data_IF_774589440485
#
_entry.id   IF_774589440485
#
_cell.length_a   1.000
_cell.length_b   1.000
_cell.length_c   1.000
_cell.angle_alpha   90.00
_cell.angle_beta   90.00
_cell.angle_gamma   90.00
#
_symmetry.space_group_name_H-M   'P 1'
#
loop_
_entity.id
_entity.type
_entity.pdbx_description
1 polymer ?
#
# COMPACT_ATOMS: atom_id res chain seq x y z
N UNK A 1 -1.94 13.52 10.54
CA UNK A 1 -3.52 12.78 10.42
C UNK A 1 -4.23 12.79 12.17
N UNK A 2 -5.33 13.56 11.59
CA UNK A 2 -6.61 13.59 12.55
C UNK A 2 -7.15 12.21 12.23
N UNK A 3 -6.98 11.24 12.95
CA UNK A 3 -8.45 10.11 13.24
C UNK A 3 -9.65 11.04 13.15
N UNK A 4 -10.24 10.37 12.16
CA UNK A 4 -12.05 10.69 11.84
C UNK A 4 -12.64 10.51 12.99
N UNK A 5 -13.22 11.67 13.65
CA UNK A 5 -14.05 11.76 15.14
C UNK A 5 -15.32 11.58 14.59
N UNK A 6 -16.41 10.87 15.52
CA UNK A 6 -17.82 10.97 15.07
C UNK A 6 -18.23 12.11 15.49
N UNK A 7 -19.20 12.98 14.69
CA UNK A 7 -19.47 14.11 14.82
C UNK A 7 -18.88 15.40 14.27
N UNK A 8 -16.80 14.85 13.94
CA UNK A 8 -16.36 16.02 12.68
C UNK A 8 -16.97 15.80 11.39
N UNK A 9 -16.55 17.29 10.60
CA UNK A 9 -16.69 17.11 9.55
C UNK A 9 -16.06 15.62 8.76
N UNK A 10 -16.77 15.31 7.59
CA UNK A 10 -15.70 14.10 7.24
C UNK A 10 -14.46 14.40 6.68
N UNK A 11 -13.80 13.10 6.57
CA UNK A 11 -12.31 13.85 6.02
C UNK A 11 -12.05 13.87 4.36
N UNK A 12 -11.14 14.98 4.47
CA UNK A 12 -11.39 15.62 2.72
C UNK A 12 -9.55 15.21 2.01
N UNK A 13 -9.06 14.40 2.40
CA UNK A 13 -7.70 14.13 1.81
C UNK A 13 -8.12 13.68 0.64
N UNK A 14 -6.92 13.87 -0.42
CA UNK A 14 -7.14 14.19 -1.42
C UNK A 14 -6.09 13.07 -2.28
N UNK A 15 -6.35 12.84 -3.96
CA UNK A 15 -5.26 12.19 -4.54
C UNK A 15 -5.73 12.86 -5.82
N UNK A 16 -4.17 13.53 -5.89
CA UNK A 16 -3.56 15.21 -7.10
C UNK A 16 -3.02 14.35 -7.84
N UNK A 17 -3.43 14.84 -9.78
CA UNK A 17 -2.84 14.36 -10.69
C UNK A 17 -1.62 15.93 -10.86
N UNK A 18 -0.66 15.59 -11.05
CA UNK A 18 0.38 16.69 -10.90
C UNK A 18 1.13 16.65 -12.46
N UNK A 19 0.67 18.10 -13.59
CA UNK A 19 1.19 17.55 -14.97
C UNK A 19 2.28 18.71 -15.30
N UNK A 20 3.60 18.40 -16.20
CA UNK A 20 4.30 19.52 -16.22
C UNK A 20 3.91 19.23 -18.19
N UNK A 21 3.53 20.30 -18.28
CA UNK A 21 2.85 20.98 -19.51
C UNK A 21 3.61 21.58 -20.64
N UNK A 22 4.70 21.48 -20.21
CA UNK A 22 5.86 22.41 -20.79
C UNK A 22 7.08 21.75 -21.09
N UNK A 23 6.97 20.19 -20.55
CA UNK A 23 8.35 19.46 -19.86
C UNK A 23 9.73 19.98 -19.53
N UNK A 24 9.38 21.06 -18.87
CA UNK A 24 10.66 21.68 -18.22
C UNK A 24 11.44 20.92 -16.95
N UNK A 25 10.65 19.49 -16.66
CA UNK A 25 10.50 18.57 -15.75
C UNK A 25 10.20 18.99 -14.46
N UNK A 26 9.25 20.15 -14.10
CA UNK A 26 8.84 20.71 -13.03
C UNK A 26 6.72 20.72 -13.12
N UNK A 27 6.05 20.29 -12.38
CA UNK A 27 4.78 20.33 -12.75
C UNK A 27 4.07 21.77 -12.72
N UNK A 28 3.40 22.21 -13.51
CA UNK A 28 2.81 23.21 -13.73
C UNK A 28 1.56 23.49 -13.79
N UNK A 29 0.63 21.88 -13.39
CA UNK A 29 -1.10 22.20 -13.51
C UNK A 29 -1.25 21.17 -12.51
N UNK A 30 -2.10 20.93 -11.49
CA UNK A 30 -2.66 20.24 -10.26
C UNK A 30 -4.33 20.17 -10.86
N UNK A 31 -4.61 18.96 -10.43
CA UNK A 31 -5.66 18.27 -10.92
C UNK A 31 -6.26 17.45 -9.63
N UNK A 32 -7.47 17.92 -8.80
CA UNK A 32 -7.99 17.31 -7.82
C UNK A 32 -8.79 15.95 -8.83
N UNK A 33 -8.14 14.76 -8.26
CA UNK A 33 -8.83 13.59 -8.94
C UNK A 33 -9.73 12.78 -8.05
N UNK A 34 -9.41 13.14 -6.86
CA UNK A 34 -10.47 12.44 -5.37
C UNK A 34 -9.81 13.65 -4.55
N UNK A 35 -11.01 13.81 -3.70
CA UNK A 35 -11.21 15.16 -2.59
C UNK A 35 -12.22 14.37 -1.29
N UNK A 36 -12.45 13.29 -1.35
CA UNK A 36 -13.19 12.52 -0.41
C UNK A 36 -12.54 11.80 0.39
N UNK A 37 -11.17 11.49 0.46
CA UNK A 37 -10.22 10.38 0.86
C UNK A 37 -9.86 10.55 2.37
N UNK A 38 -9.96 9.58 3.12
CA UNK A 38 -9.78 9.41 4.50
C UNK A 38 -8.16 8.42 4.70
N UNK A 39 -6.85 8.35 5.03
CA UNK A 39 -6.08 7.90 5.19
C UNK A 39 -5.59 7.26 3.95
N UNK A 40 -5.33 7.94 2.66
CA UNK A 40 -5.39 7.16 1.56
C UNK A 40 -3.49 7.11 1.78
N UNK A 41 -2.76 6.29 2.41
CA UNK A 41 -1.15 6.12 2.44
C UNK A 41 -1.33 4.96 1.44
N UNK A 42 -1.26 4.77 0.52
CA UNK A 42 -1.03 3.68 -1.09
C UNK A 42 -1.90 3.52 -2.18
N UNK A 43 -1.47 3.97 -2.73
CA UNK A 43 -2.12 3.65 -4.35
C UNK A 43 -1.22 2.78 -5.53
N UNK A 44 -2.17 2.42 -6.48
CA UNK A 44 -1.81 1.78 -7.60
C UNK A 44 -2.88 2.18 -8.90
N UNK A 45 -2.58 2.65 -9.92
CA UNK A 45 -2.81 3.26 -11.27
C UNK A 45 -3.12 1.44 -12.32
N UNK A 46 -4.68 1.66 -12.19
CA UNK A 46 -4.92 0.80 -13.03
C UNK A 46 -5.54 1.64 -14.58
N UNK A 47 -5.99 0.79 -15.50
CA UNK A 47 -5.86 0.87 -17.44
C UNK A 47 -7.45 2.19 -17.20
N UNK A 48 -7.68 2.07 -16.10
CA UNK A 48 -9.55 3.02 -16.09
C UNK A 48 -9.48 3.36 -15.10
N UNK A 49 -8.41 3.73 -13.76
CA UNK A 49 -8.55 3.83 -12.39
C UNK A 49 -7.60 3.91 -11.31
N UNK A 50 -7.83 4.19 -10.20
CA UNK A 50 -6.86 3.81 -9.04
C UNK A 50 -7.20 2.86 -8.12
N UNK A 51 -6.29 1.77 -7.62
CA UNK A 51 -6.50 1.43 -6.32
C UNK A 51 -6.02 2.08 -5.26
N UNK A 52 -6.61 2.55 -4.45
CA UNK A 52 -6.70 3.24 -2.93
C UNK A 52 -6.79 2.74 -2.13
N UNK A 53 -6.02 2.88 -0.73
CA UNK A 53 -6.13 2.66 0.83
C UNK A 53 -6.98 3.59 0.90
N UNK A 54 -8.04 3.55 1.78
CA UNK A 54 -9.11 4.31 2.32
C UNK A 54 -9.39 3.35 3.53
N UNK A 55 -8.56 3.81 4.85
CA UNK A 55 -8.87 3.62 5.94
C UNK A 55 -8.80 2.36 6.29
N UNK A 56 -9.55 1.45 7.17
CA UNK A 56 -9.32 -0.16 6.88
C UNK A 56 -10.17 -1.08 5.82
N UNK A 57 -10.03 0.00 4.46
CA UNK A 57 -10.49 -1.19 3.17
C UNK A 57 -9.17 -0.19 1.91
N UNK A 58 -9.81 -1.07 1.13
CA UNK A 58 -9.09 -1.28 -0.17
C UNK A 58 -10.35 -0.77 -0.96
N UNK A 59 -9.94 0.28 -1.97
CA UNK A 59 -10.75 0.98 -2.95
C UNK A 59 -10.72 0.91 -4.63
N UNK A 60 -11.31 0.99 -5.01
CA UNK A 60 -10.95 1.29 -6.74
C UNK A 60 -12.02 2.70 -7.43
N UNK A 61 -10.98 3.65 -7.63
CA UNK A 61 -11.84 4.85 -8.16
C UNK A 61 -11.55 4.78 -9.76
N UNK A 62 -12.54 4.99 -10.24
CA UNK A 62 -12.30 4.96 -11.60
C UNK A 62 -13.14 6.47 -12.29
N UNK A 63 -12.39 6.74 -13.28
CA UNK A 63 -12.84 7.72 -14.14
C UNK A 63 -13.49 6.80 -15.52
N UNK A 64 -14.61 7.36 -15.49
CA UNK A 64 -15.25 6.36 -16.93
C UNK A 64 -15.98 7.55 -18.04
N UNK A 65 -15.12 8.91 -17.88
CA UNK A 65 -15.60 9.66 -19.32
C UNK A 65 -14.59 10.78 -19.86
N UNK A 66 -13.51 10.28 -18.70
CA UNK A 66 -12.22 10.76 -18.98
C UNK A 66 -11.81 12.29 -18.85
N UNK A 67 -12.33 13.06 -17.55
CA UNK A 67 -12.39 14.49 -17.20
C UNK A 67 -11.30 14.47 -16.46
N UNK A 68 -10.44 13.82 -16.01
CA UNK A 68 -9.57 13.49 -14.58
C UNK A 68 -10.13 13.54 -13.55
N UNK A 69 -11.34 13.16 -13.02
CA UNK A 69 -11.80 12.94 -11.69
C UNK A 69 -12.53 11.65 -11.79
N UNK A 70 -12.62 10.84 -10.46
CA UNK A 70 -13.52 9.62 -10.50
C UNK A 70 -14.90 10.01 -10.65
N UNK A 71 -15.71 8.84 -11.21
CA UNK A 71 -17.15 8.79 -11.25
C UNK A 71 -17.46 7.74 -10.20
N UNK A 72 -16.54 6.83 -10.00
CA UNK A 72 -17.33 5.52 -9.65
C UNK A 72 -16.25 5.08 -8.46
N UNK A 73 -17.04 4.47 -7.34
CA UNK A 73 -16.14 3.86 -6.33
C UNK A 73 -16.47 2.40 -5.63
N UNK A 74 -15.70 1.52 -6.25
CA UNK A 74 -16.33 0.43 -5.59
C UNK A 74 -15.08 0.05 -4.13
N UNK A 75 -15.55 -0.52 -3.34
CA UNK A 75 -14.79 -1.01 -1.81
C UNK A 75 -14.76 -2.54 -2.07
N UNK A 76 -13.43 -2.80 -2.45
CA UNK A 76 -13.31 -4.33 -3.13
C UNK A 76 -12.84 -5.12 -1.87
N UNK A 77 -12.36 -4.88 -0.64
CA UNK A 77 -11.73 -5.73 0.51
C UNK A 77 -12.29 -4.66 1.71
N UNK A 78 -12.52 -4.94 2.75
CA UNK A 78 -12.47 -4.53 4.33
C UNK A 78 -12.03 -5.19 5.31
N UNK A 79 -12.22 -4.91 6.15
CA UNK A 79 -11.45 -5.33 7.53
C UNK A 79 -9.75 -5.35 7.80
N UNK A 80 -8.81 -4.37 6.83
CA UNK A 80 -7.59 -3.93 7.24
C UNK A 80 -8.24 -2.93 8.74
N UNK A 81 -7.11 -2.58 9.48
CA UNK A 81 -6.98 -2.13 10.69
C UNK A 81 -6.16 -0.93 10.07
N UNK A 82 -6.32 0.25 10.30
CA UNK A 82 -6.38 1.49 10.67
C UNK A 82 -6.17 2.16 11.83
N UNK A 83 -6.17 1.72 12.88
CA UNK A 83 -6.14 2.28 14.23
C UNK A 83 -4.99 2.88 14.43
N UNK A 84 -3.97 2.63 13.59
CA UNK A 84 -2.64 3.71 13.59
C UNK A 84 -2.19 4.21 12.01
N UNK A 85 -3.23 5.18 12.01
CA UNK A 85 -3.45 5.67 10.39
C UNK A 85 -1.96 5.86 10.07
N UNK A 86 -0.50 5.85 10.38
CA UNK A 86 0.53 5.96 9.76
C UNK A 86 1.02 4.12 9.62
N UNK A 87 0.21 3.26 10.10
CA UNK A 87 0.74 1.97 9.83
C UNK A 87 -0.15 0.84 9.04
N UNK A 88 -1.41 1.61 8.24
CA UNK A 88 -2.18 1.37 7.15
C UNK A 88 -1.81 0.87 5.98
N UNK A 89 -2.85 0.13 5.20
CA UNK A 89 -1.77 -0.50 4.11
C UNK A 89 -1.97 0.23 3.24
N UNK A 90 -0.41 0.75 2.96
CA UNK A 90 0.27 1.17 2.14
C UNK A 90 1.75 0.48 1.31
N UNK A 91 2.07 1.37 1.08
CA UNK A 91 3.75 1.33 -0.02
C UNK A 91 3.16 0.01 -1.53
N UNK A 92 2.37 0.33 -1.97
CA UNK A 92 1.87 -0.42 -3.03
C UNK A 92 3.11 -0.56 -4.06
N UNK A 93 3.13 -1.58 -4.63
CA UNK A 93 3.78 -2.28 -6.05
C UNK A 93 3.13 -3.21 -6.19
N UNK A 94 3.10 -3.35 -7.85
CA UNK A 94 2.68 -4.65 -8.72
C UNK A 94 3.39 -5.44 -9.07
N UNK A 95 2.90 -6.59 -8.48
CA UNK A 95 3.63 -7.71 -9.52
C UNK A 95 3.55 -8.12 -11.17
N UNK A 96 4.35 -8.99 -11.46
CA UNK A 96 4.46 -8.66 -13.42
C UNK A 96 3.16 -9.65 -13.52
N UNK A 97 2.38 -10.35 -12.72
CA UNK A 97 0.91 -10.93 -13.03
C UNK A 97 -0.14 -9.37 -12.78
N UNK A 98 0.06 -8.94 -12.30
CA UNK A 98 -0.85 -7.35 -12.12
C UNK A 98 -1.53 -7.48 -10.84
N UNK A 99 -1.01 -8.13 -9.57
CA UNK A 99 -1.46 -8.23 -8.33
C UNK A 99 -0.40 -7.37 -7.41
N UNK A 100 -1.28 -6.62 -6.71
CA UNK A 100 -0.54 -5.40 -6.42
C UNK A 100 -0.65 -6.26 -4.55
N UNK A 101 0.54 -6.06 -4.33
CA UNK A 101 1.04 -6.40 -2.84
C UNK A 101 0.98 -4.46 -1.97
N UNK A 102 1.07 -4.90 -0.87
CA UNK A 102 0.87 -3.74 0.33
C UNK A 102 1.14 -3.88 1.69
N UNK A 103 1.98 -2.72 1.90
CA UNK A 103 2.36 -3.14 3.16
C UNK A 103 1.69 -2.89 4.58
N UNK A 104 1.67 -4.04 5.59
CA UNK A 104 1.02 -2.91 7.17
C UNK A 104 2.28 -3.13 7.60
N UNK A 105 2.01 -2.35 8.93
CA UNK A 105 2.76 -1.79 9.91
C UNK A 105 2.16 -2.60 11.28
N UNK A 106 3.14 -2.68 11.88
CA UNK A 106 3.46 -3.36 13.64
C UNK A 106 2.68 -3.58 14.48
N UNK A 107 1.59 -2.42 14.76
CA UNK A 107 0.53 -2.41 15.63
C UNK A 107 -0.76 -2.63 14.90
N UNK A 108 -1.13 -3.30 13.64
CA UNK A 108 -2.20 -3.32 12.97
C UNK A 108 -2.61 -5.04 13.21
N UNK A 109 -3.96 -5.38 13.50
CA UNK A 109 -4.82 -6.55 13.51
C UNK A 109 -5.98 -6.77 12.47
N UNK A 110 -5.54 -6.61 11.12
CA UNK A 110 -6.41 -6.88 9.98
C UNK A 110 -6.87 -8.30 10.48
N UNK A 111 -8.12 -7.87 9.86
CA UNK A 111 -9.66 -9.27 10.08
C UNK A 111 -9.96 -8.85 8.68
N UNK A 112 -9.57 -9.33 7.31
CA UNK A 112 -10.18 -9.23 6.55
C UNK A 112 -10.92 -10.34 6.25
N UNK A 113 -12.42 -10.17 5.65
CA UNK A 113 -13.38 -11.18 5.54
C UNK A 113 -13.41 -11.57 3.46
N UNK A 114 -12.97 -12.66 3.06
CA UNK A 114 -12.74 -12.69 1.50
C UNK A 114 -13.92 -13.79 0.99
N UNK A 115 -14.40 -14.13 0.12
CA UNK A 115 -15.21 -15.35 -1.01
C UNK A 115 -14.11 -16.70 -0.48
N UNK A 116 -13.04 -16.16 -0.34
CA UNK A 116 -12.07 -17.72 -0.47
C UNK A 116 -11.72 -17.88 1.02
N UNK A 117 -12.19 -16.98 2.25
CA UNK A 117 -12.27 -17.13 3.52
C UNK A 117 -11.79 -16.00 4.33
N UNK A 118 -11.31 -16.22 5.84
CA UNK A 118 -10.56 -15.01 6.24
C UNK A 118 -8.74 -14.50 6.00
N UNK A 119 -8.88 -13.86 6.09
CA UNK A 119 -7.40 -13.83 5.79
C UNK A 119 -6.72 -12.78 7.13
N UNK A 120 -5.83 -13.01 7.53
CA UNK A 120 -5.37 -12.73 9.10
C UNK A 120 -4.06 -11.70 9.27
N UNK A 121 -4.74 -10.76 9.36
CA UNK A 121 -2.76 -10.11 9.62
C UNK A 121 -2.08 -9.59 11.18
N UNK A 122 -1.22 -9.28 11.31
CA UNK A 122 -0.72 -9.19 12.92
C UNK A 122 0.45 -8.88 12.93
N UNK A 123 0.82 -7.91 13.85
CA UNK A 123 2.66 -7.33 14.00
C UNK A 123 3.11 -7.15 12.62
N UNK A 124 2.19 -6.64 11.65
CA UNK A 124 3.11 -6.18 10.35
C UNK A 124 3.36 -7.28 9.82
N UNK A 125 3.42 -6.50 8.03
CA UNK A 125 3.71 -7.49 7.06
C UNK A 125 3.36 -7.30 5.73
N UNK A 126 2.79 -8.45 4.51
CA UNK A 126 2.55 -7.83 3.68
C UNK A 126 1.47 -8.40 3.17
N UNK A 127 0.63 -8.12 1.96
CA UNK A 127 -0.39 -8.50 1.56
C UNK A 127 -0.43 -8.68 -0.15
N UNK A 128 -0.92 -9.49 -0.61
CA UNK A 128 -0.73 -9.38 -1.96
C UNK A 128 -2.14 -9.79 -2.36
N UNK A 129 -2.84 -8.66 -3.22
CA UNK A 129 -4.08 -8.79 -3.73
C UNK A 129 -4.18 -9.02 -5.39
N UNK A 130 -4.69 -10.03 -6.07
CA UNK A 130 -5.25 -9.89 -7.16
C UNK A 130 -6.39 -9.57 -7.68
N UNK A 131 -6.59 -8.54 -8.32
CA UNK A 131 -7.70 -7.74 -9.17
C UNK A 131 -8.17 -9.22 -9.55
N UNK A 132 -7.95 -9.89 -10.49
CA UNK A 132 -8.60 -10.73 -11.63
C UNK A 132 -9.09 -11.62 -11.13
N UNK A 133 -8.92 -12.17 -9.60
CA UNK A 133 -9.09 -12.99 -9.04
C UNK A 133 -10.24 -12.75 -7.66
N UNK A 134 -9.85 -11.39 -7.74
CA UNK A 134 -10.32 -11.09 -6.44
C UNK A 134 -9.74 -11.63 -5.04
N UNK A 135 -8.55 -12.36 -5.17
CA UNK A 135 -8.08 -13.49 -4.15
C UNK A 135 -6.98 -12.21 -3.64
N UNK A 136 -6.86 -12.22 -2.05
CA UNK A 136 -6.11 -12.01 -0.91
C UNK A 136 -5.77 -12.66 -0.43
N UNK A 137 -4.10 -12.76 0.20
CA UNK A 137 -3.25 -13.85 0.13
C UNK A 137 -2.45 -12.78 1.46
N UNK A 138 -2.16 -13.30 2.66
CA UNK A 138 -0.91 -12.54 3.34
C UNK A 138 0.42 -13.53 2.60
N UNK A 139 0.98 -11.92 2.07
CA UNK A 139 2.15 -12.75 1.46
C UNK A 139 3.29 -13.28 1.72
N UNK A 140 3.56 -12.34 3.08
CA UNK A 140 4.70 -12.20 3.88
C UNK A 140 4.52 -11.52 5.23
N UNK A 141 5.27 -12.07 6.29
CA UNK A 141 5.23 -11.44 7.59
C UNK A 141 6.45 -11.84 8.34
N UNK A 142 7.27 -10.71 8.92
CA UNK A 142 8.31 -10.04 9.68
C UNK A 142 8.13 -9.28 10.23
N UNK A 143 9.17 -9.32 11.20
CA UNK A 143 9.28 -8.64 12.76
C UNK A 143 9.54 -7.12 12.25
N UNK A 144 9.13 -6.19 11.65
CA UNK A 144 9.11 -4.78 11.04
C UNK A 144 8.58 -3.60 11.63
N UNK A 145 9.29 -2.57 11.64
CA UNK A 145 8.01 -1.63 12.20
C UNK A 145 6.61 -1.01 11.60
N UNK A 146 7.78 -0.78 10.81
CA UNK A 146 6.75 -0.08 9.50
C UNK A 146 7.32 -0.13 7.99
N UNK A 147 6.60 -1.42 6.97
CA UNK A 147 7.43 -1.10 5.95
C UNK A 147 7.13 0.02 5.06
N UNK A 148 7.61 0.52 3.84
CA UNK A 148 7.54 2.11 3.67
C UNK A 148 8.10 1.79 1.80
N UNK A 149 8.58 0.37 1.58
CA UNK A 149 9.16 0.32 0.26
C UNK A 149 8.96 -1.19 -0.20
N UNK A 150 8.43 -1.51 -1.41
CA UNK A 150 8.04 -2.45 -1.89
C UNK A 150 8.61 -2.43 -3.53
N UNK A 151 9.78 -3.18 -3.96
CA UNK A 151 9.66 -3.47 -5.18
C UNK A 151 10.16 -4.78 -5.71
N UNK A 152 9.93 -5.05 -7.12
CA UNK A 152 10.47 -6.38 -7.59
C UNK A 152 11.99 -5.80 -8.71
N UNK A 153 12.47 -6.93 -8.86
CA UNK A 153 13.78 -6.75 -9.62
C UNK A 153 13.27 -6.91 -11.25
N UNK A 154 14.02 -6.99 -12.08
CA UNK A 154 13.71 -7.71 -13.70
C UNK A 154 13.50 -9.47 -13.31
N UNK A 155 13.48 -9.79 -12.39
CA UNK A 155 14.07 -11.13 -12.73
C UNK A 155 12.51 -11.51 -11.60
N UNK A 156 11.97 -10.77 -10.80
CA UNK A 156 10.44 -11.05 -9.93
C UNK A 156 10.89 -11.19 -8.63
N UNK A 157 12.35 -10.89 -8.17
CA UNK A 157 12.56 -10.57 -6.93
C UNK A 157 11.75 -9.79 -5.91
N UNK A 158 11.48 -10.47 -5.18
CA UNK A 158 10.46 -9.07 -4.29
C UNK A 158 11.52 -8.69 -3.19
N UNK A 159 11.35 -7.30 -2.96
CA UNK A 159 12.24 -6.93 -1.82
C UNK A 159 11.51 -5.64 -1.35
N UNK A 160 12.06 -5.45 0.37
CA UNK A 160 11.06 -4.26 1.05
C UNK A 160 12.37 -3.83 1.90
N UNK A 161 11.45 -2.73 2.20
CA UNK A 161 12.28 -1.73 2.99
C UNK A 161 11.20 -1.36 4.10
N UNK A 162 11.80 -0.60 5.67
CA UNK A 162 11.03 -0.52 6.47
C UNK A 162 11.54 1.01 7.23
N UNK A 163 10.77 1.73 7.74
CA UNK A 163 11.38 2.44 8.48
C UNK A 163 11.45 2.45 9.98
N UNK A 164 11.45 3.62 10.55
CA UNK A 164 12.27 2.85 11.93
C UNK A 164 14.17 2.13 11.62
N UNK A 165 14.41 2.10 10.53
CA UNK A 165 15.31 1.37 9.94
C UNK A 165 15.74 1.91 8.50
N UNK A 166 16.92 2.19 8.18
CA UNK A 166 17.55 1.96 6.75
C UNK A 166 17.36 0.53 6.17
N UNK A 167 16.60 -0.46 7.07
CA UNK A 167 16.99 -1.99 6.68
C UNK A 167 15.92 -2.08 5.41
N UNK A 168 16.90 -3.23 4.56
CA UNK A 168 16.70 -3.15 2.92
C UNK A 168 16.50 -4.87 2.94
N UNK A 169 15.93 -5.59 2.58
CA UNK A 169 15.81 -6.92 2.97
C UNK A 169 14.83 -7.73 1.66
N UNK A 170 15.25 -9.23 1.40
CA UNK A 170 14.74 -10.26 0.76
C UNK A 170 13.33 -10.22 0.65
N UNK A 171 12.00 -10.48 0.56
CA UNK A 171 11.26 -10.63 0.88
C UNK A 171 10.68 -11.84 0.94
N UNK A 172 11.01 -12.63 -0.14
CA UNK A 172 10.82 -14.01 -0.93
C UNK A 172 11.10 -15.38 0.67
N UNK A 173 12.56 -15.21 1.00
CA UNK A 173 12.38 -16.13 2.08
C UNK A 173 11.29 -15.88 3.64
N UNK A 174 10.88 -15.03 3.47
CA UNK A 174 9.32 -15.14 4.21
C UNK A 174 8.25 -15.22 3.45
N UNK A 175 8.05 -15.59 2.46
CA UNK A 175 6.44 -15.74 1.67
C UNK A 175 6.05 -17.81 2.00
N UNK A 176 6.23 -17.67 3.03
CA UNK A 176 5.57 -19.02 3.85
C UNK A 176 4.28 -18.58 4.25
N UNK A 177 3.64 -19.55 4.68
CA UNK A 177 2.63 -19.52 4.96
C UNK A 177 2.58 -19.22 6.89
N UNK A 178 1.97 -17.34 6.91
CA UNK A 178 2.13 -16.99 8.13
C UNK A 178 1.28 -17.54 8.85
N UNK A 179 2.18 -17.75 10.26
CA UNK A 179 1.11 -18.25 11.38
C UNK A 179 0.73 -16.62 12.12
N UNK A 180 -0.32 -16.91 12.96
CA UNK A 180 -0.93 -15.83 13.67
C UNK A 180 -0.37 -15.37 14.52
N UNK A 181 0.36 -14.29 14.74
CA UNK A 181 1.22 -13.72 15.97
C UNK A 181 2.72 -14.07 15.79
N UNK A 182 3.17 -14.35 14.64
CA UNK A 182 4.27 -15.39 14.63
C UNK A 182 5.23 -14.45 13.57
N UNK A 183 6.06 -13.87 13.65
CA UNK A 183 7.02 -12.98 12.38
C UNK A 183 8.48 -13.41 12.17
N UNK A 184 8.69 -13.96 11.00
CA UNK A 184 10.20 -13.91 10.66
C UNK A 184 11.13 -12.59 10.77
N UNK A 185 12.12 -13.14 11.06
CA UNK A 185 13.36 -11.90 10.93
C UNK A 185 14.10 -11.68 9.62
N UNK A 186 14.29 -11.13 9.50
CA UNK A 186 14.72 -10.26 7.96
C UNK A 186 16.31 -9.73 8.32
N UNK A 187 16.90 -10.29 7.61
CA UNK A 187 18.57 -9.46 7.55
C UNK A 187 18.56 -8.09 6.75
N UNK A 188 19.36 -7.14 7.10
CA UNK A 188 19.45 -6.07 6.06
C UNK A 188 20.27 -6.78 4.98
N UNK A 189 20.26 -6.46 3.98
CA UNK A 189 21.40 -6.26 2.41
C UNK A 189 22.42 -5.30 2.63
N UNK A 190 21.88 -4.30 3.35
CA UNK A 190 22.43 -2.93 2.89
C UNK A 190 23.96 -3.35 4.17
N UNK A 191 24.78 -2.85 3.69
CA UNK A 191 26.14 -2.96 3.95
C UNK A 191 27.24 -1.42 4.58
N UNK A 192 26.34 -0.76 3.44
CA UNK A 192 26.79 0.60 3.68
C UNK A 192 25.82 1.56 3.53
N UNK A 193 26.10 2.82 3.37
CA UNK A 193 25.70 3.92 2.37
C UNK A 193 24.10 4.12 2.77
N UNK A 194 23.74 3.94 4.49
CA UNK A 194 22.42 4.04 4.68
C UNK A 194 22.26 5.12 5.20
N UNK A 195 20.64 5.59 4.76
CA UNK A 195 20.19 6.78 5.30
C UNK A 195 18.54 7.18 5.94
N UNK A 196 18.41 7.96 6.58
CA UNK A 196 17.64 7.80 7.22
C UNK A 196 16.79 9.10 7.12
N UNK A 197 15.26 9.44 6.57
CA UNK A 197 13.93 8.55 6.59
C UNK A 197 14.14 7.92 5.34
N UNK A 198 13.93 6.65 5.03
CA UNK A 198 13.73 5.96 3.65
C UNK A 198 12.35 6.72 3.56
N UNK A 199 12.17 6.37 2.15
CA UNK A 199 10.75 7.12 2.13
C UNK A 199 10.15 6.43 0.65
N UNK A 200 10.82 5.53 0.23
CA UNK A 200 10.54 4.00 -0.64
C UNK A 200 11.55 3.18 -1.42
N UNK A 201 11.32 2.50 -2.81
CA UNK A 201 12.31 1.66 -3.17
C UNK A 201 11.52 1.49 -4.38
N UNK A 202 13.03 1.85 -4.86
CA UNK A 202 12.64 1.82 -6.97
C UNK A 202 14.43 0.81 -7.00
N UNK A 203 14.28 -0.07 -8.56
CA UNK A 203 15.28 -0.29 -9.07
C UNK A 203 15.34 0.63 -10.19
N UNK A 204 16.08 1.74 -10.14
CA UNK A 204 16.61 2.80 -11.55
C UNK A 204 17.64 2.24 -12.60
#
# INVERSE_FOLDING_TARGET
YPHYRIGDSKPEDKLLILEDTNNDGKADKQTVFAGDLHIPMGFEIAHDGVYVSQSGSLVFLRDTDGDDKYDTKEVLLSGFDDHDTHHAIAAFCVDASGAIHMAEGVFLHSNVETVYGPVRGTNGGFFRYSPRTRKLTRHAQFSIPNPWGIAFDRYGQDFFLHTSGPSFSWMTPGTVKAVYGANLRAPSLLTSNSVRPTSGLEFV
#
